data_IF_461069092526
#
_entry.id   IF_461069092526
#
_cell.length_a   1.000
_cell.length_b   1.000
_cell.length_c   1.000
_cell.angle_alpha   90.00
_cell.angle_beta   90.00
_cell.angle_gamma   90.00
#
_symmetry.space_group_name_H-M   'P 1'
#
loop_
_entity.id
_entity.type
_entity.pdbx_description
1 polymer ?
#
# COMPACT_ATOMS: atom_id res chain seq x y z
N UNK A 1 -11.42 3.71 -24.22
CA UNK A 1 -11.20 4.33 -23.01
C UNK A 1 -9.93 4.37 -22.87
N UNK A 2 -9.23 5.23 -22.37
CA UNK A 2 -7.34 5.30 -22.43
C UNK A 2 -7.32 4.25 -21.27
N UNK A 3 -6.16 3.02 -21.12
CA UNK A 3 -5.92 2.56 -20.45
C UNK A 3 -5.24 2.47 -19.16
N UNK A 4 -5.73 2.30 -18.01
CA UNK A 4 -5.14 2.64 -16.78
C UNK A 4 -3.55 1.92 -16.46
N UNK A 5 -2.98 2.54 -16.56
CA UNK A 5 -1.27 2.21 -16.36
C UNK A 5 -0.75 1.91 -15.21
N UNK A 6 -1.29 2.34 -13.91
CA UNK A 6 -0.79 2.31 -12.59
C UNK A 6 -2.11 2.60 -12.00
N UNK A 7 -1.57 1.74 -10.27
CA UNK A 7 -3.14 1.90 -9.42
C UNK A 7 -2.02 1.99 -8.23
N UNK A 8 -2.39 3.01 -7.31
CA UNK A 8 -1.52 3.85 -6.10
C UNK A 8 -2.61 3.87 -4.96
N UNK A 9 -2.13 3.06 -3.87
CA UNK A 9 -2.71 2.82 -2.66
C UNK A 9 -2.11 3.53 -1.80
N UNK A 10 -2.80 4.49 -1.32
CA UNK A 10 -2.56 5.57 -0.31
C UNK A 10 -3.08 5.29 0.86
N UNK A 11 -1.95 5.21 2.32
CA UNK A 11 -2.44 4.51 3.67
C UNK A 11 -3.39 5.96 4.10
N UNK A 12 -2.76 6.99 4.35
CA UNK A 12 -3.31 8.06 4.98
C UNK A 12 -3.93 9.18 3.81
N UNK A 13 -5.56 9.68 4.49
CA UNK A 13 -6.36 10.53 3.72
C UNK A 13 -5.57 11.69 3.57
N UNK A 14 -4.75 12.14 4.74
CA UNK A 14 -4.68 13.87 4.20
C UNK A 14 -3.21 13.68 3.25
N UNK A 15 -2.39 12.33 2.98
CA UNK A 15 -1.86 12.40 1.68
C UNK A 15 -2.58 12.59 0.66
N UNK A 16 -3.14 11.36 0.51
CA UNK A 16 -4.49 11.24 -0.27
C UNK A 16 -4.67 12.46 -1.04
N UNK A 17 -5.58 13.13 0.08
CA UNK A 17 -6.00 14.14 -0.39
C UNK A 17 -4.67 15.58 -1.05
N UNK A 18 -3.90 15.67 -0.30
CA UNK A 18 -2.89 16.29 -0.68
C UNK A 18 -2.27 16.00 -2.02
N UNK A 19 -1.96 14.88 -2.27
CA UNK A 19 -1.95 14.13 -3.99
C UNK A 19 -2.75 14.92 -4.93
N UNK A 20 -4.13 14.72 -4.44
CA UNK A 20 -5.52 14.43 -5.72
C UNK A 20 -5.55 15.72 -5.77
N UNK A 21 -4.90 17.26 -5.02
CA UNK A 21 -4.90 18.48 -5.20
C UNK A 21 -3.98 18.94 -5.81
N UNK A 22 -2.67 18.06 -5.79
CA UNK A 22 -1.22 18.52 -6.53
C UNK A 22 -1.36 18.62 -8.14
N UNK A 23 -0.79 19.89 -8.52
CA UNK A 23 -0.44 20.28 -10.48
C UNK A 23 -0.04 18.42 -10.28
N UNK A 24 0.66 18.09 -10.06
CA UNK A 24 1.12 16.72 -10.05
C UNK A 24 0.50 15.78 -10.65
N UNK A 25 -0.68 15.57 -10.08
CA UNK A 25 -1.85 14.51 -10.16
C UNK A 25 -2.98 14.94 -11.53
N UNK A 26 -2.61 16.57 -11.71
CA UNK A 26 -3.71 17.05 -12.78
C UNK A 26 -2.87 16.61 -14.65
N UNK A 27 -1.21 16.66 -14.08
CA UNK A 27 -0.93 15.64 -14.69
C UNK A 27 -0.94 14.42 -15.40
N UNK A 28 -1.01 13.37 -14.42
CA UNK A 28 -1.00 12.24 -14.59
C UNK A 28 -2.29 11.64 -14.66
N UNK A 29 -3.30 12.36 -14.00
CA UNK A 29 -4.76 11.57 -13.39
C UNK A 29 -5.36 10.95 -14.67
N UNK A 30 -5.09 10.79 -15.80
CA UNK A 30 -5.62 10.55 -17.10
C UNK A 30 -5.17 8.78 -16.81
N UNK A 31 -3.92 8.73 -16.69
CA UNK A 31 -3.22 7.91 -17.22
C UNK A 31 -2.98 6.60 -15.59
N UNK A 32 -3.95 7.23 -14.61
CA UNK A 32 -3.68 6.41 -12.83
C UNK A 32 -4.72 6.48 -12.27
N UNK A 33 -5.04 5.39 -11.39
CA UNK A 33 -6.09 5.57 -10.19
C UNK A 33 -5.33 5.49 -8.61
N UNK A 34 -5.76 6.50 -8.47
CA UNK A 34 -5.07 6.88 -6.32
C UNK A 34 -6.34 6.09 -5.52
N UNK A 35 -6.30 5.32 -4.64
CA UNK A 35 -7.40 4.82 -3.81
C UNK A 35 -6.63 5.24 -2.18
N UNK A 36 -7.33 4.75 -1.45
CA UNK A 36 -7.26 5.29 0.16
C UNK A 36 -8.49 4.69 0.61
N UNK A 37 -7.84 3.87 1.79
CA UNK A 37 -8.67 2.99 3.20
C UNK A 37 -8.84 3.95 4.15
N UNK A 38 -7.84 4.99 4.05
CA UNK A 38 -7.61 5.75 5.61
C UNK A 38 -7.14 5.18 6.67
N UNK A 39 -6.46 4.24 6.28
CA UNK A 39 -5.49 2.81 7.28
C UNK A 39 -6.00 1.72 6.76
N UNK A 40 -6.09 0.53 7.56
CA UNK A 40 -6.82 -0.60 7.31
C UNK A 40 -7.46 -0.39 6.41
N UNK A 41 -7.35 -1.64 5.82
CA UNK A 41 -8.05 -1.76 4.18
C UNK A 41 -9.79 -2.48 4.60
N UNK A 42 -11.12 -2.00 4.61
CA UNK A 42 -12.08 -2.49 4.27
C UNK A 42 -12.19 -3.50 3.41
N UNK A 43 -13.27 -4.21 3.74
CA UNK A 43 -13.66 -5.36 2.14
C UNK A 43 -13.68 -4.50 1.29
N UNK A 44 -14.72 -3.36 0.89
CA UNK A 44 -15.13 -2.79 -0.62
C UNK A 44 -14.03 -2.36 -0.83
N UNK A 45 -13.00 -2.02 -0.35
CA UNK A 45 -11.56 -1.42 -1.00
C UNK A 45 -10.82 -2.14 -1.52
N UNK A 46 -11.34 -3.27 -0.75
CA UNK A 46 -10.05 -4.66 -1.20
C UNK A 46 -10.79 -5.25 -2.44
N UNK A 47 -12.27 -5.33 -2.06
CA UNK A 47 -12.71 -5.51 -3.23
C UNK A 47 -12.76 -5.06 -4.54
N UNK A 48 -12.51 -3.52 -4.76
CA UNK A 48 -12.20 -2.59 -5.76
C UNK A 48 -10.99 -2.48 -5.95
N UNK A 49 -9.93 -2.73 -5.02
CA UNK A 49 -8.51 -3.17 -5.54
C UNK A 49 -8.49 -4.35 -6.38
N UNK A 50 -9.32 -5.64 -5.65
CA UNK A 50 -8.98 -6.57 -6.38
C UNK A 50 -9.21 -6.48 -8.16
N UNK A 51 -10.42 -5.96 -7.82
CA UNK A 51 -11.37 -6.02 -9.38
C UNK A 51 -10.58 -5.12 -10.43
N UNK A 52 -9.76 -4.00 -10.19
CA UNK A 52 -9.04 -3.24 -10.98
C UNK A 52 -7.45 -3.69 -11.53
N UNK A 53 -7.28 -4.47 -10.63
CA UNK A 53 -5.60 -4.93 -10.57
C UNK A 53 -5.70 -6.91 -11.60
N UNK A 54 -7.03 -7.22 -11.29
CA UNK A 54 -7.21 -8.76 -11.51
C UNK A 54 -7.91 -8.51 -13.54
N UNK A 55 -7.20 -9.19 -14.39
CA UNK A 55 -8.11 -9.43 -15.97
C UNK A 55 -9.01 -9.64 -15.82
N UNK A 56 -10.40 -8.85 -16.26
CA UNK A 56 -11.53 -9.65 -16.55
C UNK A 56 -12.30 -9.16 -17.72
N UNK A 57 -13.52 -9.53 -18.20
CA UNK A 57 -14.11 -8.89 -19.26
C UNK A 57 -14.78 -7.29 -18.76
N UNK A 58 -15.06 -7.09 -17.18
CA UNK A 58 -15.34 -5.53 -17.04
C UNK A 58 -14.45 -4.71 -16.85
N UNK A 59 -13.08 -5.32 -16.62
CA UNK A 59 -12.24 -4.04 -16.55
C UNK A 59 -11.52 -3.80 -18.51
N UNK A 60 -11.81 -4.61 -18.68
CA UNK A 60 -11.10 -5.17 -20.67
C UNK A 60 -9.47 -5.59 -20.42
N UNK A 61 -9.96 -6.59 -19.53
CA UNK A 61 -8.67 -7.15 -19.56
C UNK A 61 -7.40 -7.07 -18.78
N UNK A 62 -7.52 -5.87 -18.54
CA UNK A 62 -6.73 -4.71 -18.11
C UNK A 62 -5.81 -5.65 -16.62
N UNK A 63 -4.55 -5.01 -16.33
CA UNK A 63 -3.64 -5.69 -15.47
C UNK A 63 -2.04 -4.60 -14.89
N UNK A 64 -3.08 -3.54 -14.30
CA UNK A 64 -2.18 -2.05 -14.09
C UNK A 64 -1.16 -2.79 -12.93
N UNK A 65 -0.11 -2.71 -13.06
CA UNK A 65 0.61 -2.70 -11.88
C UNK A 65 0.49 -2.07 -10.69
N UNK A 66 -0.09 -2.47 -9.82
CA UNK A 66 -0.65 -1.68 -8.60
C UNK A 66 0.80 -1.70 -7.47
N UNK A 67 0.88 -0.25 -7.19
CA UNK A 67 1.66 -0.14 -5.80
C UNK A 67 1.42 0.49 -4.71
N UNK A 68 2.23 0.84 -3.32
CA UNK A 68 1.45 0.98 -2.07
C UNK A 68 2.53 2.16 -1.55
N UNK A 69 2.10 3.17 -0.67
CA UNK A 69 2.22 4.38 -0.20
C UNK A 69 1.83 4.04 0.96
N UNK A 70 3.02 3.70 2.04
CA UNK A 70 2.45 3.58 3.52
C UNK A 70 3.19 4.12 4.20
N UNK A 71 3.31 4.24 5.50
CA UNK A 71 4.87 4.91 6.35
C UNK A 71 5.46 3.73 6.82
N UNK A 72 6.64 4.11 6.89
CA UNK A 72 7.66 3.21 7.43
C UNK A 72 7.96 2.91 8.87
N UNK A 73 6.39 1.92 9.64
CA UNK A 73 6.48 1.45 10.47
C UNK A 73 5.72 0.31 10.57
N UNK A 74 5.50 -1.00 11.80
CA UNK A 74 4.58 -1.75 11.30
C UNK A 74 3.30 -1.90 11.19
N UNK A 75 2.54 -0.47 11.68
CA UNK A 75 1.32 -0.38 11.39
C UNK A 75 1.09 -0.31 9.20
N UNK A 76 1.99 0.54 9.52
CA UNK A 76 1.79 0.55 6.98
C UNK A 76 2.03 -0.72 6.40
N UNK A 77 3.12 -1.41 7.15
CA UNK A 77 3.51 -2.73 6.95
C UNK A 77 2.49 -3.88 6.97
N UNK A 78 1.45 -3.67 7.64
CA UNK A 78 0.53 -4.78 7.89
C UNK A 78 -0.42 -3.83 6.98
N UNK A 79 -1.11 -2.37 7.00
CA UNK A 79 -1.90 -2.60 5.77
C UNK A 79 -0.98 -2.90 4.24
N UNK A 80 0.08 -2.81 3.94
CA UNK A 80 0.40 -3.37 2.75
C UNK A 80 0.48 -5.05 2.71
N UNK A 81 0.54 -5.64 3.71
CA UNK A 81 0.48 -7.25 3.91
C UNK A 81 -1.07 -7.71 3.73
N UNK A 82 -1.75 -6.98 4.35
CA UNK A 82 -3.45 -6.98 4.23
C UNK A 82 -3.86 -6.44 2.34
N UNK A 83 -3.52 -5.99 2.27
CA UNK A 83 -3.84 -5.81 0.86
C UNK A 83 -3.27 -7.24 0.12
N UNK A 84 -1.63 -7.43 0.05
CA UNK A 84 -1.09 -8.44 -0.60
C UNK A 84 -1.11 -9.56 -0.57
N UNK A 85 -1.79 -9.92 1.12
CA UNK A 85 -1.49 -11.87 1.44
C UNK A 85 -3.05 -11.83 1.99
N UNK A 86 -3.74 -10.56 2.02
CA UNK A 86 -4.95 -11.05 3.10
C UNK A 86 -5.00 -10.77 4.80
N UNK A 87 -6.09 -10.86 4.70
CA UNK A 87 -6.20 -11.06 6.82
C UNK A 87 -6.26 -12.06 7.30
N UNK A 88 -5.85 -12.25 8.17
CA UNK A 88 -5.91 -13.49 9.74
C UNK A 88 -7.41 -13.40 9.69
N UNK A 89 -7.86 -12.49 10.37
CA UNK A 89 -9.52 -12.82 10.44
C UNK A 89 -10.51 -12.80 9.48
N UNK A 90 -10.04 -13.01 8.10
CA UNK A 90 -11.29 -13.11 6.89
C UNK A 90 -10.32 -14.23 6.28
N UNK A 91 -9.25 -15.45 6.50
CA UNK A 91 -9.04 -16.15 5.91
C UNK A 91 -9.69 -16.50 4.88
N UNK A 92 -11.13 -17.15 4.89
CA UNK A 92 -11.69 -17.87 3.86
C UNK A 92 -12.07 -16.68 2.61
N UNK A 93 -12.13 -15.01 2.84
CA UNK A 93 -12.34 -14.24 1.64
C UNK A 93 -11.41 -13.84 1.09
N UNK A 94 -9.84 -14.01 1.92
CA UNK A 94 -8.63 -14.29 1.09
C UNK A 94 -8.26 -14.10 -0.45
N UNK A 95 -8.52 -15.28 -0.99
CA UNK A 95 -8.78 -15.97 -2.31
C UNK A 95 -9.24 -14.51 -3.26
N UNK A 96 -10.61 -13.85 -2.44
CA UNK A 96 -10.63 -13.10 -3.40
C UNK A 96 -10.58 -11.74 -3.21
N UNK A 97 -9.87 -11.17 -2.17
CA UNK A 97 -9.11 -9.82 -1.71
C UNK A 97 -8.07 -9.51 -1.82
N UNK A 98 -7.20 -10.74 -2.05
CA UNK A 98 -5.95 -10.46 -2.08
C UNK A 98 -5.26 -9.83 -3.14
N UNK A 99 -4.04 -8.99 -3.34
CA UNK A 99 -3.23 -8.55 -4.88
C UNK A 99 -2.24 -8.93 -4.44
N UNK A 100 -1.41 -10.22 -4.45
CA UNK A 100 -0.48 -10.56 -4.24
C UNK A 100 0.77 -9.79 -5.30
N UNK A 101 0.27 -9.27 -6.36
CA UNK A 101 1.35 -8.11 -7.21
C UNK A 101 1.73 -7.33 -6.97
N UNK A 102 0.73 -6.27 -5.51
CA UNK A 102 1.17 -5.38 -5.04
C UNK A 102 2.70 -5.00 -4.40
N UNK A 103 2.93 -3.41 -5.07
CA UNK A 103 4.26 -3.64 -4.99
C UNK A 103 4.91 -2.55 -3.85
N UNK A 104 5.51 -2.13 -2.89
CA UNK A 104 6.02 -1.28 -1.82
C UNK A 104 6.51 -0.33 -2.19
N UNK A 105 6.29 0.53 -3.07
CA UNK A 105 6.38 2.07 -3.39
C UNK A 105 7.54 2.50 -2.49
N UNK A 106 7.01 2.65 -0.78
CA UNK A 106 7.76 3.30 -0.01
C UNK A 106 6.84 4.40 1.09
N UNK A 107 7.61 4.53 2.20
CA UNK A 107 8.79 5.04 2.54
C UNK A 107 9.76 3.66 3.03
N UNK A 108 10.88 3.66 2.47
CA UNK A 108 11.91 2.12 3.05
C UNK A 108 12.92 3.24 3.82
N UNK A 109 13.47 2.16 4.34
CA UNK A 109 14.32 2.40 4.83
C UNK A 109 15.83 2.98 3.88
N UNK A 110 15.85 2.70 3.05
CA UNK A 110 16.68 3.31 2.02
C UNK A 110 16.61 4.52 1.57
N UNK A 111 15.32 5.01 1.38
CA UNK A 111 14.99 6.27 1.33
C UNK A 111 14.79 7.13 2.35
N UNK A 112 14.88 6.84 3.82
CA UNK A 112 15.26 7.56 5.12
C UNK A 112 16.71 7.70 5.36
N UNK A 113 17.62 6.80 4.82
CA UNK A 113 18.89 6.38 4.92
C UNK A 113 20.24 7.83 3.96
N UNK A 114 19.30 7.70 2.67
CA UNK A 114 20.05 8.53 1.91
C UNK A 114 19.39 9.79 1.84
N UNK A 115 18.69 10.38 2.72
CA UNK A 115 18.82 12.13 2.93
C UNK A 115 19.54 12.76 3.89
N UNK A 116 20.57 13.04 3.70
CA UNK A 116 21.91 13.85 4.40
C UNK A 116 21.21 14.96 4.46
N UNK A 117 19.89 15.57 5.17
CA UNK A 117 19.28 16.71 5.11
C UNK A 117 18.97 16.99 6.54
N UNK A 118 19.03 18.21 6.93
CA UNK A 118 18.97 18.63 8.30
C UNK A 118 17.74 18.30 8.96
N UNK A 119 16.64 17.73 8.38
CA UNK A 119 15.65 17.42 8.79
C UNK A 119 15.32 15.88 9.10
N UNK A 120 16.69 15.30 9.64
CA UNK A 120 16.45 13.73 9.87
C UNK A 120 16.14 13.79 10.84
N UNK A 121 16.47 14.48 12.20
CA UNK A 121 15.82 14.68 13.50
C UNK A 121 14.78 15.02 13.97
N UNK A 122 13.89 15.54 12.99
CA UNK A 122 12.51 16.33 13.35
C UNK A 122 11.61 15.57 13.10
N UNK A 123 11.74 14.99 11.67
CA UNK A 123 10.50 13.51 11.26
C UNK A 123 10.63 12.19 11.35
N UNK A 124 11.96 12.09 11.66
CA UNK A 124 11.57 10.20 12.40
C UNK A 124 11.62 10.47 13.73
N UNK A 125 10.56 9.43 14.09
CA UNK A 125 10.11 8.90 15.62
C UNK A 125 10.56 7.38 15.63
N UNK A 126 10.93 7.49 17.14
CA UNK A 126 11.57 6.18 17.55
C UNK A 126 10.55 5.30 18.25
N UNK A 127 10.64 4.01 17.44
CA UNK A 127 10.11 3.12 17.51
C UNK A 127 9.41 2.67 18.93
N UNK A 128 7.69 3.04 19.36
CA UNK A 128 7.82 2.52 20.30
C UNK A 128 7.98 1.02 21.05
N UNK A 129 7.80 0.61 22.31
CA UNK A 129 7.85 -0.57 22.99
C UNK A 129 6.39 -1.45 22.10
N UNK A 130 5.16 -0.83 21.95
CA UNK A 130 4.11 -1.75 21.00
C UNK A 130 4.54 -2.21 19.63
N UNK A 131 5.26 -0.67 18.68
CA UNK A 131 5.78 -0.90 17.22
C UNK A 131 6.62 -2.51 17.29
N UNK A 132 7.50 -1.83 18.38
CA UNK A 132 8.70 -3.18 18.00
C UNK A 132 8.26 -4.56 18.45
N UNK A 133 7.04 -5.00 19.64
CA UNK A 133 6.40 -5.72 19.75
C UNK A 133 5.36 -6.37 18.66
N UNK A 134 4.92 -5.87 17.59
CA UNK A 134 4.29 -5.74 16.61
C UNK A 134 4.99 -6.29 15.12
N UNK A 135 6.47 -5.64 15.24
CA UNK A 135 7.25 -5.49 14.31
C UNK A 135 7.87 -7.34 14.58
N UNK A 136 8.20 -7.57 15.67
CA UNK A 136 8.42 -8.88 16.05
C UNK A 136 7.44 -9.91 15.66
N UNK A 137 6.00 -9.79 16.11
CA UNK A 137 5.40 -10.86 16.03
C UNK A 137 5.32 -11.23 14.04
N UNK A 138 5.37 -9.96 13.59
CA UNK A 138 5.16 -9.89 11.70
C UNK A 138 6.38 -10.95 11.74
N UNK A 139 7.56 -10.56 12.07
CA UNK A 139 8.88 -11.62 11.25
C UNK A 139 8.39 -12.79 11.70
N UNK A 140 8.00 -12.58 12.68
CA UNK A 140 7.45 -14.69 12.98
C UNK A 140 6.54 -15.14 12.11
N UNK A 141 5.42 -14.47 11.74
CA UNK A 141 5.05 -15.01 10.49
C UNK A 141 5.50 -15.16 9.18
N UNK A 142 5.09 -16.55 9.02
CA UNK A 142 6.13 -17.11 7.27
C UNK A 142 5.43 -16.24 6.29
N UNK A 143 4.33 -15.70 6.08
CA UNK A 143 3.72 -15.21 5.06
C UNK A 143 4.59 -13.68 4.54
N UNK A 144 5.54 -13.08 5.68
CA UNK A 144 6.74 -12.12 5.17
C UNK A 144 8.10 -12.76 4.86
N UNK A 145 7.99 -14.17 5.06
CA UNK A 145 9.16 -14.88 4.49
C UNK A 145 9.49 -15.38 2.70
N UNK A 146 8.17 -15.20 2.09
CA UNK A 146 8.97 -15.74 0.46
C UNK A 146 9.17 -14.72 -0.11
N UNK A 147 8.44 -13.87 -0.72
CA UNK A 147 8.94 -12.55 -1.23
C UNK A 147 8.80 -11.22 -0.80
N UNK A 148 9.30 -11.21 0.64
CA UNK A 148 9.14 -9.72 1.32
C UNK A 148 7.93 -8.82 0.96
N UNK A 149 8.06 -8.10 1.55
CA UNK A 149 7.15 -6.52 1.41
C UNK A 149 7.65 -6.24 -0.22
#
# INVERSE_FOLDING_TARGET
MEKVHWILVIEKEATFRSLATSEFWTKIAAQGIIITAKGYPDIATRALLRFLAFPSPRNGFSKPPVHALVDFDPDGLGILSTYKYGSFALAHENAALAVSSIRWLGVRSTHIMTEESVHQSQGLLRLSQRDRRKASKMLEQEVFAADGP
#
